data_IF_455274951356
#
_entry.id   IF_455274951356
#
_cell.length_a   1.000
_cell.length_b   1.000
_cell.length_c   1.000
_cell.angle_alpha   90.00
_cell.angle_beta   90.00
_cell.angle_gamma   90.00
#
_symmetry.space_group_name_H-M   'P 1'
#
loop_
_entity.id
_entity.type
_entity.pdbx_description
1 polymer ?
#
# COMPACT_ATOMS: atom_id res chain seq x y z
N UNK A 1 10.17 40.81 -13.38
CA UNK A 1 10.75 40.30 -11.95
C UNK A 1 10.15 39.76 -10.99
N UNK A 2 10.09 38.19 -10.97
CA UNK A 2 10.95 37.22 -11.08
C UNK A 2 10.20 35.71 -10.83
N UNK A 3 10.57 35.21 -11.88
CA UNK A 3 9.98 34.14 -12.33
C UNK A 3 9.79 33.18 -10.90
N UNK A 4 8.90 32.87 -10.51
CA UNK A 4 8.69 32.08 -8.89
C UNK A 4 9.59 30.59 -9.78
N UNK A 5 10.80 30.18 -9.89
CA UNK A 5 11.46 29.17 -9.89
C UNK A 5 10.33 27.98 -9.06
N UNK A 6 10.20 27.06 -9.84
CA UNK A 6 9.64 25.48 -10.16
C UNK A 6 10.89 24.81 -9.12
N UNK A 7 10.80 24.32 -7.71
CA UNK A 7 11.53 23.87 -6.93
C UNK A 7 12.01 22.60 -7.75
N UNK A 8 13.65 22.12 -7.93
CA UNK A 8 13.31 20.48 -8.23
C UNK A 8 12.97 19.48 -7.96
N UNK A 9 12.62 18.39 -8.53
CA UNK A 9 11.77 17.68 -8.01
C UNK A 9 12.56 16.73 -6.87
N UNK A 10 12.36 16.64 -5.67
CA UNK A 10 13.30 16.00 -4.72
C UNK A 10 12.39 14.84 -4.70
N UNK A 11 13.53 14.25 -4.47
CA UNK A 11 12.83 13.08 -4.84
C UNK A 11 13.02 12.07 -3.47
N UNK A 12 11.92 12.01 -3.23
CA UNK A 12 11.55 11.90 -1.08
C UNK A 12 12.00 10.58 -1.07
N UNK A 13 12.64 9.96 -0.09
CA UNK A 13 12.42 8.34 0.73
C UNK A 13 11.13 8.31 1.10
N UNK A 14 10.86 6.88 1.07
CA UNK A 14 9.13 6.71 0.64
C UNK A 14 8.71 7.25 2.23
N UNK A 15 9.31 6.70 3.23
CA UNK A 15 9.21 7.46 4.55
C UNK A 15 8.64 8.68 4.90
N UNK A 16 9.67 9.86 3.94
CA UNK A 16 9.32 11.39 3.84
C UNK A 16 8.56 11.76 3.15
N UNK A 17 7.95 11.09 2.55
CA UNK A 17 6.76 11.41 1.41
C UNK A 17 5.89 12.17 2.06
N UNK A 18 5.25 13.78 2.23
CA UNK A 18 4.49 14.73 2.75
C UNK A 18 3.06 13.74 3.13
N UNK A 19 2.43 12.78 2.19
CA UNK A 19 1.47 12.02 2.74
C UNK A 19 1.55 11.28 4.23
N UNK A 20 2.88 10.79 3.98
CA UNK A 20 4.02 9.69 4.84
C UNK A 20 4.48 10.29 6.14
N UNK A 21 4.52 11.60 6.08
CA UNK A 21 4.63 12.14 7.46
C UNK A 21 3.73 12.95 8.16
N UNK A 22 2.64 13.69 7.46
CA UNK A 22 1.58 13.91 7.96
C UNK A 22 0.74 12.49 8.36
N UNK A 23 0.18 11.52 8.03
CA UNK A 23 0.20 10.61 8.63
C UNK A 23 0.79 10.21 10.47
N UNK A 24 2.17 9.80 9.71
CA UNK A 24 2.91 9.95 10.89
C UNK A 24 2.68 10.56 12.21
N UNK A 25 2.24 11.91 11.88
CA UNK A 25 1.75 12.88 13.26
C UNK A 25 0.34 12.80 13.70
N UNK A 26 -0.66 12.52 12.22
CA UNK A 26 -1.56 12.38 12.86
C UNK A 26 -1.81 11.26 13.83
N UNK A 27 -1.27 9.83 13.58
CA UNK A 27 -1.34 9.11 14.98
C UNK A 27 -0.49 9.56 15.90
N UNK A 28 0.47 10.09 16.04
CA UNK A 28 1.21 11.24 17.32
C UNK A 28 0.00 11.34 18.38
N UNK A 29 -0.64 12.49 17.34
CA UNK A 29 -2.06 13.28 17.86
C UNK A 29 -3.14 12.46 18.85
N UNK A 30 -3.42 11.26 17.20
CA UNK A 30 -4.53 9.99 18.15
C UNK A 30 -4.40 9.73 19.33
N UNK A 31 -2.79 9.31 19.46
CA UNK A 31 -2.73 8.48 20.63
C UNK A 31 -2.55 9.33 21.82
N UNK A 32 -2.71 10.87 21.81
CA UNK A 32 -3.09 11.62 23.23
C UNK A 32 -4.25 11.43 24.19
N UNK A 33 -5.50 11.43 23.00
CA UNK A 33 -6.86 11.17 23.61
C UNK A 33 -7.48 10.09 22.34
N UNK A 34 -7.01 8.87 22.08
CA UNK A 34 -7.65 7.85 21.39
C UNK A 34 -9.30 7.26 21.86
N UNK A 35 -9.84 7.57 23.13
CA UNK A 35 -11.31 7.25 23.17
C UNK A 35 -12.31 8.24 22.87
N UNK A 36 -11.88 9.50 22.16
CA UNK A 36 -12.25 10.48 21.55
C UNK A 36 -12.76 10.35 20.12
N UNK A 37 -12.03 9.45 19.22
CA UNK A 37 -12.51 8.62 18.03
C UNK A 37 -13.75 7.32 17.60
N UNK A 38 -14.68 7.59 17.25
CA UNK A 38 -15.27 5.95 17.34
C UNK A 38 -14.55 5.20 16.75
N UNK A 39 -13.45 5.50 15.45
CA UNK A 39 -13.21 4.51 14.48
C UNK A 39 -11.97 3.55 15.22
N UNK A 40 -11.58 4.10 16.81
CA UNK A 40 -10.47 4.02 17.34
C UNK A 40 -11.10 2.87 18.62
N UNK A 41 -12.52 3.58 19.22
CA UNK A 41 -12.72 2.53 19.81
C UNK A 41 -13.19 1.18 19.74
N UNK A 42 -13.35 0.21 20.17
CA UNK A 42 -13.25 -1.29 20.01
C UNK A 42 -15.23 -1.46 19.26
N UNK A 43 -15.00 -3.01 18.68
CA UNK A 43 -16.39 -3.27 18.38
C UNK A 43 -17.52 -3.16 19.32
N UNK A 44 -17.03 -3.07 20.52
CA UNK A 44 -18.15 -2.10 22.09
C UNK A 44 -18.22 -0.99 22.08
N UNK A 45 -17.69 -0.08 21.44
CA UNK A 45 -17.44 1.51 21.93
C UNK A 45 -16.48 1.59 23.07
N UNK A 46 -15.88 0.15 23.74
CA UNK A 46 -15.13 0.86 24.96
C UNK A 46 -13.81 1.49 24.08
N UNK A 47 -12.38 1.97 25.14
CA UNK A 47 -11.64 1.97 24.99
C UNK A 47 -10.52 1.14 24.51
N UNK A 48 -9.87 1.29 23.26
CA UNK A 48 -8.73 0.48 22.59
C UNK A 48 -7.91 0.52 23.57
N UNK A 49 -7.00 -0.71 23.77
CA UNK A 49 -5.32 -0.21 24.77
C UNK A 49 -4.74 0.61 23.78
N UNK A 50 -3.90 1.59 24.66
CA UNK A 50 -3.18 2.46 23.72
C UNK A 50 -2.01 2.08 23.27
N UNK A 51 -1.42 0.69 23.90
CA UNK A 51 -0.14 0.27 23.35
C UNK A 51 -0.69 -0.44 21.89
N UNK A 52 -1.97 -1.09 21.82
CA UNK A 52 -2.40 -1.79 20.60
C UNK A 52 -2.55 -0.51 19.49
N UNK A 53 -3.02 0.18 20.07
CA UNK A 53 -3.44 1.45 18.70
C UNK A 53 -1.75 2.13 18.68
N UNK A 54 -0.67 1.89 19.01
CA UNK A 54 0.69 2.49 19.37
C UNK A 54 0.72 1.40 18.20
N UNK A 55 0.92 0.34 18.02
CA UNK A 55 0.87 -1.00 17.07
C UNK A 55 0.36 -1.09 15.86
N UNK A 56 -0.51 -0.59 15.81
CA UNK A 56 -1.68 -0.17 14.89
C UNK A 56 -1.22 1.13 13.98
N UNK A 57 -0.72 1.89 14.61
CA UNK A 57 -0.21 3.11 14.07
C UNK A 57 1.39 3.32 13.60
N UNK A 58 1.78 1.96 14.13
CA UNK A 58 3.14 1.78 13.31
C UNK A 58 2.94 0.99 11.81
N UNK A 59 2.24 0.02 12.54
CA UNK A 59 1.58 -0.65 10.91
C UNK A 59 0.65 -0.07 9.78
N UNK A 60 -0.19 0.87 10.01
CA UNK A 60 -0.10 2.04 9.09
C UNK A 60 0.77 2.97 8.44
N UNK A 61 1.74 3.32 9.58
CA UNK A 61 2.47 4.36 8.82
C UNK A 61 3.46 3.44 8.03
N UNK A 62 3.86 2.32 8.24
CA UNK A 62 4.67 1.14 7.39
C UNK A 62 4.12 1.16 5.58
N UNK A 63 2.71 0.99 6.10
CA UNK A 63 2.00 0.77 5.04
C UNK A 63 1.45 2.02 4.02
N UNK A 64 1.20 3.22 4.68
CA UNK A 64 0.92 4.19 4.38
C UNK A 64 2.76 4.95 3.05
N UNK A 65 3.78 4.72 4.03
CA UNK A 65 5.07 4.93 3.02
C UNK A 65 5.18 4.25 2.15
N UNK A 66 5.45 3.19 2.11
CA UNK A 66 5.50 1.91 1.08
C UNK A 66 4.00 2.04 0.04
N UNK A 67 3.13 2.68 0.12
CA UNK A 67 1.76 2.93 -1.21
C UNK A 67 2.32 3.80 -2.21
N UNK A 68 1.48 2.94 -3.31
CA UNK A 68 1.31 3.89 -4.33
C UNK A 68 0.30 4.57 -4.41
N UNK A 69 0.28 5.22 -4.30
CA UNK A 69 -0.90 6.13 -4.47
C UNK A 69 -2.47 6.05 -5.21
N UNK A 70 -1.35 6.01 -6.28
CA UNK A 70 -2.80 5.83 -7.76
C UNK A 70 -3.57 4.79 -7.54
N UNK A 71 -2.53 3.29 -7.09
CA UNK A 71 -3.56 2.03 -6.86
C UNK A 71 -3.58 1.79 -5.16
N UNK A 72 -3.37 2.80 -4.58
CA UNK A 72 -3.65 2.28 -2.94
C UNK A 72 -2.77 0.87 -2.76
N UNK A 73 -2.46 0.09 -4.01
CA UNK A 73 -1.28 -1.13 -3.44
C UNK A 73 -0.15 -0.39 -2.10
N UNK A 74 0.48 -1.28 -1.61
CA UNK A 74 1.41 -1.60 -0.71
C UNK A 74 2.52 -2.23 -1.69
N UNK A 75 3.70 -1.69 -1.94
CA UNK A 75 4.66 -2.03 -2.73
C UNK A 75 5.09 -0.99 -3.84
N UNK A 76 5.92 -1.43 -4.48
CA UNK A 76 7.05 -0.24 -5.79
C UNK A 76 6.70 -1.01 -7.16
N UNK A 77 6.68 0.29 -7.69
CA UNK A 77 6.78 0.28 -9.01
C UNK A 77 7.70 0.05 -9.67
N UNK A 78 8.32 -0.74 -10.35
CA UNK A 78 9.68 -1.17 -10.70
C UNK A 78 9.68 -1.61 -12.58
N UNK A 79 10.31 -1.44 -13.72
CA UNK A 79 10.60 -2.08 -14.63
C UNK A 79 10.03 -2.62 -15.42
N UNK A 80 10.02 -4.10 -14.33
CA UNK A 80 9.73 -5.45 -14.15
C UNK A 80 8.12 -5.87 -13.63
N UNK A 81 7.29 -4.81 -13.24
CA UNK A 81 6.32 -4.53 -12.92
C UNK A 81 5.76 -4.06 -11.51
N UNK A 82 4.95 -4.30 -10.57
CA UNK A 82 4.56 -3.99 -8.93
C UNK A 82 5.22 -5.47 -7.83
N UNK A 83 6.33 -4.74 -7.48
CA UNK A 83 7.23 -5.22 -6.02
C UNK A 83 5.44 -5.43 -5.16
N UNK A 84 5.31 -6.49 -4.69
CA UNK A 84 4.47 -6.02 -3.11
C UNK A 84 4.99 -6.62 -2.09
N UNK A 85 4.27 -5.66 -1.46
CA UNK A 85 5.33 -6.29 0.07
C UNK A 85 4.56 -7.62 0.77
N UNK A 86 5.24 -7.94 1.53
CA UNK A 86 4.47 -9.23 2.13
C UNK A 86 4.37 -9.20 3.49
N UNK A 87 3.28 -9.31 4.46
CA UNK A 87 3.22 -9.18 5.84
C UNK A 87 4.93 -9.69 6.95
N UNK A 88 5.92 -10.20 6.20
CA UNK A 88 7.29 -10.48 6.97
C UNK A 88 7.75 -9.11 6.46
N UNK A 89 7.53 -8.40 5.39
CA UNK A 89 8.32 -6.86 5.27
C UNK A 89 7.62 -6.09 5.96
N UNK A 90 6.31 -6.29 6.17
CA UNK A 90 5.69 -4.77 7.61
C UNK A 90 6.22 -5.47 8.60
N UNK A 91 6.65 -6.48 8.86
CA UNK A 91 7.05 -7.08 10.47
C UNK A 91 8.25 -6.59 10.40
N UNK A 92 9.74 -7.05 9.52
CA UNK A 92 10.29 -6.50 9.78
C UNK A 92 10.51 -4.66 9.46
N UNK A 93 10.09 -4.32 8.81
CA UNK A 93 9.90 -2.55 8.88
C UNK A 93 9.36 -1.99 9.49
N UNK A 94 8.17 -2.31 10.77
CA UNK A 94 8.05 -1.81 11.72
C UNK A 94 8.40 -2.64 13.02
N UNK A 95 9.39 -3.45 12.95
CA UNK A 95 10.22 -4.04 14.60
C UNK A 95 9.13 -5.41 15.22
N UNK A 96 7.62 -5.05 14.65
CA UNK A 96 6.74 -5.75 15.13
C UNK A 96 6.69 -7.45 14.84
N UNK A 97 6.89 -8.52 15.65
CA UNK A 97 6.65 -10.02 15.19
C UNK A 97 5.31 -10.44 14.37
N UNK A 98 5.43 -11.04 13.31
CA UNK A 98 4.39 -11.08 12.36
C UNK A 98 3.17 -11.47 12.61
N UNK A 99 2.60 -11.91 14.26
CA UNK A 99 1.36 -12.28 14.49
C UNK A 99 1.13 -11.02 15.46
N UNK A 100 1.48 -10.09 15.61
CA UNK A 100 1.00 -8.76 16.06
C UNK A 100 0.73 -7.92 14.94
N UNK A 101 1.51 -7.81 13.91
CA UNK A 101 1.10 -7.08 12.68
C UNK A 101 -0.03 -7.96 11.70
N UNK A 102 -0.38 -9.16 12.21
CA UNK A 102 -1.59 -9.81 11.78
C UNK A 102 -2.78 -8.91 13.17
N UNK A 103 -2.67 -9.09 14.11
CA UNK A 103 -3.68 -8.43 14.76
C UNK A 103 -4.14 -7.27 14.27
N UNK A 104 -2.71 -6.58 13.68
CA UNK A 104 -3.05 -4.86 13.77
C UNK A 104 -3.73 -5.09 12.49
N UNK A 105 -3.67 -5.90 11.08
CA UNK A 105 -3.89 -5.84 9.97
C UNK A 105 -5.61 -6.26 10.55
N UNK A 106 -5.97 -7.14 11.56
CA UNK A 106 -7.31 -7.80 11.28
C UNK A 106 -7.88 -6.45 12.12
N UNK A 107 -7.69 -5.55 13.24
CA UNK A 107 -8.58 -4.23 13.43
C UNK A 107 -8.46 -3.15 12.48
N UNK A 108 -7.28 -3.25 11.20
CA UNK A 108 -7.68 -2.39 10.31
C UNK A 108 -8.88 -2.77 9.13
N UNK A 109 -8.38 -3.97 9.35
CA UNK A 109 -9.50 -4.72 8.17
C UNK A 109 -11.29 -4.27 8.76
N UNK A 110 -11.43 -4.78 10.04
CA UNK A 110 -12.58 -4.33 10.35
C UNK A 110 -12.80 -3.14 10.35
N UNK A 111 -12.06 -2.12 10.08
CA UNK A 111 -12.60 -0.62 10.08
C UNK A 111 -12.79 -0.58 8.50
N UNK A 112 -12.33 -1.54 7.49
CA UNK A 112 -12.45 -0.91 6.38
C UNK A 112 -11.29 0.22 5.95
N UNK A 113 -10.26 0.15 6.59
CA UNK A 113 -9.14 0.88 6.48
C UNK A 113 -8.24 0.52 5.37
N UNK A 114 -8.18 -1.17 5.59
CA UNK A 114 -7.47 -1.70 4.54
C UNK A 114 -7.84 -3.28 3.44
N UNK A 115 -7.86 -3.37 2.63
CA UNK A 115 -8.22 -5.12 1.88
C UNK A 115 -6.42 -5.53 1.65
N UNK A 116 -6.71 -7.16 1.61
CA UNK A 116 -5.96 -7.86 1.35
C UNK A 116 -6.40 -9.04 0.43
N UNK A 117 -6.19 -9.05 -0.94
CA UNK A 117 -6.60 -10.01 -1.81
C UNK A 117 -5.31 -10.90 -1.88
N UNK A 118 -5.55 -12.02 -1.61
CA UNK A 118 -4.59 -13.44 -2.32
C UNK A 118 -4.83 -13.84 -3.58
N UNK A 119 -3.84 -13.42 -4.47
CA UNK A 119 -4.03 -14.59 -6.03
C UNK A 119 -3.51 -16.11 -5.54
N UNK A 120 -4.47 -16.61 -6.49
CA UNK A 120 -3.84 -17.70 -6.60
C UNK A 120 -3.75 -18.68 -7.78
N UNK A 121 -2.40 -19.57 -8.06
CA UNK A 121 -1.86 -20.11 -9.49
C UNK A 121 -1.84 -21.29 -9.04
N UNK A 122 -2.46 -22.04 -10.43
CA UNK A 122 -2.22 -23.86 -10.89
C UNK A 122 -1.43 -23.76 -11.49
N UNK A 123 -0.15 -24.63 -11.04
CA UNK A 123 0.77 -25.22 -11.96
C UNK A 123 0.82 -27.05 -11.70
N UNK A 124 0.48 -27.34 -13.05
CA UNK A 124 0.41 -28.46 -12.79
C UNK A 124 -1.02 -29.33 -12.41
N UNK A 125 -2.21 -28.63 -11.54
CA UNK A 125 -2.58 -29.65 -10.77
C UNK A 125 -2.68 -28.68 -9.12
N UNK A 126 -1.50 -28.58 -9.02
CA UNK A 126 -1.00 -27.98 -7.57
C UNK A 126 -1.53 -26.37 -7.26
N UNK A 127 -2.01 -25.70 -6.35
CA UNK A 127 -2.82 -24.59 -6.25
C UNK A 127 -1.95 -23.56 -5.15
N UNK A 128 -1.14 -23.16 -5.57
CA UNK A 128 -0.23 -22.26 -4.96
C UNK A 128 -0.57 -20.83 -4.64
N UNK A 129 -0.47 -19.97 -3.62
CA UNK A 129 -0.88 -18.72 -2.98
C UNK A 129 0.37 -17.77 -3.57
N UNK A 130 -0.16 -17.11 -4.23
CA UNK A 130 0.75 -15.82 -4.71
C UNK A 130 1.14 -14.67 -3.43
N UNK A 131 1.90 -13.51 -3.92
CA UNK A 131 1.58 -12.78 -3.03
C UNK A 131 0.58 -12.05 -2.90
N UNK A 132 -0.20 -11.89 -1.79
CA UNK A 132 -0.91 -10.53 -1.64
C UNK A 132 -1.17 -9.53 -1.89
N UNK A 133 -2.37 -8.59 -2.75
CA UNK A 133 -2.00 -7.57 -2.84
C UNK A 133 -2.88 -6.90 -1.83
N UNK A 134 -2.32 -6.11 -0.60
CA UNK A 134 -2.63 -4.93 -0.34
C UNK A 134 -2.88 -3.70 -0.24
N UNK A 135 -4.08 -3.17 -0.14
CA UNK A 135 -4.51 -1.65 -0.32
C UNK A 135 -4.57 -1.17 0.98
N UNK A 136 -4.65 -0.03 0.94
CA UNK A 136 -5.15 0.94 2.00
C UNK A 136 -6.13 1.77 1.23
N UNK A 137 -7.70 1.81 1.99
CA UNK A 137 -8.72 2.75 1.42
C UNK A 137 -8.61 3.94 1.58
N UNK A 138 -9.86 4.47 1.11
CA UNK A 138 -10.29 6.08 0.95
C UNK A 138 -10.65 6.39 2.11
N UNK A 139 -11.63 5.45 3.11
CA UNK A 139 -11.81 5.44 4.37
C UNK A 139 -10.96 5.82 5.00
N UNK A 140 -9.52 4.75 5.26
CA UNK A 140 -8.70 4.94 6.42
C UNK A 140 -8.25 6.92 6.33
N UNK A 141 -8.13 7.47 5.06
CA UNK A 141 -7.82 8.97 4.96
C UNK A 141 -8.84 9.89 5.29
N UNK A 142 -9.96 9.26 5.30
CA UNK A 142 -11.18 10.02 5.27
C UNK A 142 -11.08 10.01 6.88
N UNK A 143 -11.08 8.63 7.73
CA UNK A 143 -11.52 8.73 9.12
C UNK A 143 -10.21 9.54 10.15
N UNK A 144 -9.18 9.49 8.95
CA UNK A 144 -8.07 9.98 9.62
C UNK A 144 -7.84 11.76 9.38
N UNK A 145 -8.95 12.53 8.75
CA UNK A 145 -9.08 13.74 8.38
C UNK A 145 -7.78 13.98 7.19
N UNK A 146 -7.34 13.34 6.22
CA UNK A 146 -6.33 13.21 5.46
C UNK A 146 -6.87 13.47 4.18
N UNK A 147 -7.63 13.41 3.97
CA UNK A 147 -8.28 13.20 2.06
C UNK A 147 -7.94 13.98 1.22
N UNK A 148 -7.89 15.49 1.59
CA UNK A 148 -7.32 16.42 0.90
C UNK A 148 -5.99 16.38 0.80
N UNK A 149 -4.69 15.58 1.65
CA UNK A 149 -3.61 15.43 1.43
C UNK A 149 -2.96 13.96 0.57
N UNK A 150 -3.67 12.71 0.48
CA UNK A 150 -4.72 12.33 -0.47
C UNK A 150 -4.54 12.12 -1.47
N UNK A 151 -5.40 13.33 -1.79
CA UNK A 151 -5.85 13.62 -3.56
C UNK A 151 -5.28 14.13 -4.19
N UNK A 152 -4.02 15.15 -3.09
CA UNK A 152 -2.97 15.94 -3.91
C UNK A 152 -1.44 14.85 -4.00
N UNK A 153 -1.57 13.52 -3.15
CA UNK A 153 -0.73 12.93 -3.24
C UNK A 153 -0.96 11.75 -4.74
N UNK A 154 -2.59 11.41 -4.77
CA UNK A 154 -2.93 10.57 -5.65
C UNK A 154 -2.74 11.52 -7.04
N UNK A 155 -3.07 12.36 -7.34
CA UNK A 155 -2.71 13.02 -8.34
C UNK A 155 -1.20 13.32 -8.54
N UNK A 156 0.04 13.62 -7.71
CA UNK A 156 1.39 13.57 -7.78
C UNK A 156 1.75 11.86 -8.25
N UNK A 157 1.66 11.30 -7.84
CA UNK A 157 1.90 9.94 -7.97
C UNK A 157 1.29 9.54 -9.34
N UNK A 158 0.34 9.86 -10.17
CA UNK A 158 -0.59 9.77 -11.51
C UNK A 158 0.60 10.48 -12.42
N UNK A 159 1.02 11.68 -12.33
CA UNK A 159 1.90 11.87 -12.82
C UNK A 159 3.22 11.89 -12.96
N UNK A 160 4.24 11.47 -12.04
CA UNK A 160 5.14 10.51 -12.07
C UNK A 160 4.92 9.09 -12.55
N UNK A 161 3.95 8.49 -12.43
CA UNK A 161 3.97 7.12 -13.17
C UNK A 161 3.92 7.44 -14.65
N UNK A 162 3.15 8.36 -15.35
CA UNK A 162 3.31 8.50 -16.34
C UNK A 162 4.77 8.71 -17.29
N UNK A 163 5.07 9.81 -16.38
CA UNK A 163 6.70 10.05 -16.43
C UNK A 163 8.03 8.64 -16.46
N UNK A 164 7.40 7.51 -15.68
CA UNK A 164 7.92 6.10 -15.67
C UNK A 164 7.74 5.85 -16.55
N UNK A 165 6.49 5.39 -17.00
CA UNK A 165 6.10 4.47 -18.28
C UNK A 165 6.75 5.27 -19.55
N UNK A 166 6.77 6.67 -19.65
CA UNK A 166 7.40 7.37 -21.11
C UNK A 166 8.92 6.67 -20.67
N UNK A 167 9.27 7.00 -19.96
CA UNK A 167 11.50 7.04 -19.74
C UNK A 167 11.18 5.24 -20.30
N UNK A 168 10.57 4.48 -19.61
CA UNK A 168 10.38 2.91 -19.64
C UNK A 168 10.07 2.08 -20.71
N UNK A 169 9.70 2.87 -21.89
CA UNK A 169 8.30 2.34 -22.61
C UNK A 169 7.36 1.40 -22.12
N UNK A 170 7.47 1.03 -21.25
CA UNK A 170 6.80 0.22 -20.39
C UNK A 170 4.76 0.65 -19.81
N UNK A 171 4.09 -0.23 -20.55
CA UNK A 171 2.43 0.63 -20.39
C UNK A 171 2.38 0.54 -19.20
N UNK A 172 1.77 1.90 -18.35
CA UNK A 172 1.02 1.39 -17.11
C UNK A 172 0.43 0.43 -16.42
N UNK A 173 -0.35 -0.21 -17.61
CA UNK A 173 -0.95 -1.40 -16.70
C UNK A 173 0.25 -2.16 -16.34
N UNK A 174 1.15 -2.82 -16.83
CA UNK A 174 1.89 -3.48 -16.90
C UNK A 174 3.37 -2.98 -15.30
N UNK A 175 3.47 -1.29 -15.76
CA UNK A 175 4.49 -1.23 -14.20
C UNK A 175 3.55 -1.56 -12.94
N UNK A 176 2.01 -1.43 -13.11
CA UNK A 176 1.00 -1.73 -11.85
C UNK A 176 0.75 -3.19 -11.82
N UNK A 177 1.38 -3.63 -12.40
CA UNK A 177 0.70 -5.39 -12.36
C UNK A 177 1.84 -5.81 -11.43
N UNK A 178 1.03 -6.60 -10.20
CA UNK A 178 1.92 -7.52 -9.84
C UNK A 178 3.08 -8.76 -10.56
N UNK A 179 4.30 -8.41 -10.01
CA UNK A 179 5.29 -9.10 -10.84
C UNK A 179 4.94 -10.45 -10.89
N UNK A 180 4.51 -11.47 -9.85
CA UNK A 180 3.76 -12.81 -9.72
C UNK A 180 2.78 -13.16 -10.75
N UNK A 181 1.94 -11.98 -10.82
CA UNK A 181 0.96 -12.06 -11.75
C UNK A 181 1.57 -11.75 -13.57
N UNK A 182 2.05 -11.05 -13.47
CA UNK A 182 2.75 -11.22 -14.56
C UNK A 182 2.96 -12.20 -15.22
N UNK A 183 4.23 -12.89 -14.27
CA UNK A 183 4.93 -14.37 -14.71
C UNK A 183 3.97 -15.06 -14.81
N UNK A 184 2.29 -15.36 -13.98
CA UNK A 184 1.69 -16.37 -14.24
C UNK A 184 0.95 -16.02 -15.57
N UNK A 185 0.95 -14.90 -16.05
CA UNK A 185 0.16 -14.45 -17.74
C UNK A 185 1.27 -15.43 -18.47
N UNK A 186 2.25 -13.99 -18.53
CA UNK A 186 3.23 -14.85 -19.44
C UNK A 186 3.63 -16.37 -19.46
N UNK A 187 3.18 -17.59 -18.89
CA UNK A 187 3.31 -19.28 -18.41
C UNK A 187 2.25 -19.23 -19.62
N UNK A 188 1.17 -18.91 -18.82
CA UNK A 188 -0.33 -19.00 -19.64
C UNK A 188 -0.27 -18.74 -21.63
N UNK A 189 0.04 -18.08 -21.46
CA UNK A 189 0.56 -17.71 -22.98
C UNK A 189 1.52 -18.42 -23.67
N UNK A 190 2.55 -18.67 -23.58
CA UNK A 190 3.59 -20.01 -23.78
C UNK A 190 2.92 -21.34 -23.74
N UNK A 191 1.64 -21.61 -22.95
CA UNK A 191 1.02 -22.79 -23.05
C UNK A 191 0.24 -23.25 -23.37
N UNK A 192 -0.30 -22.02 -23.96
CA UNK A 192 -1.72 -21.68 -25.31
C UNK A 192 -0.84 -22.00 -26.29
N UNK A 193 -0.01 -21.32 -26.30
CA UNK A 193 0.94 -21.07 -27.52
C UNK A 193 1.65 -22.85 -28.19
N UNK A 194 1.74 -23.70 -27.65
CA UNK A 194 1.95 -24.88 -27.44
C UNK A 194 1.06 -25.98 -28.03
N UNK A 195 -0.42 -25.50 -27.26
CA UNK A 195 -1.22 -26.27 -27.54
C UNK A 195 -2.12 -25.64 -29.12
N UNK A 196 -1.40 -24.69 -29.58
CA UNK A 196 -1.93 -24.41 -31.21
C UNK A 196 -1.41 -24.74 -32.32
N UNK A 197 0.30 -25.36 -31.74
CA UNK A 197 1.19 -25.08 -33.08
C UNK A 197 0.50 -26.42 -33.16
N UNK A 198 0.54 -27.15 -34.16
CA UNK A 198 0.08 -29.00 -34.81
C UNK A 198 1.96 -29.39 -34.53
#
# INVERSE_FOLDING_TARGET
MKVSQRSPNKSFKRSARPLAALNRDRWRKLLENPSQYDYLLSRSGKSTQRQYLTDIGRVMDYLVSELEFRTCKVGVVTAKGFLLRTWANVAKGTGLPEWRVKQCVSYAKDRGWITSKQPRDNINGDWYGLASIKRVTDKYFRDLGLNVAYANAKQAATKNLKKMAASTGVHIRYLLTPITLLRKFARRSTQRHYSTVP
#
